data_IF_254417213087
#
_entry.id   IF_254417213087
#
_cell.length_a   1.000
_cell.length_b   1.000
_cell.length_c   1.000
_cell.angle_alpha   90.00
_cell.angle_beta   90.00
_cell.angle_gamma   90.00
#
_symmetry.space_group_name_H-M   'P 1'
#
loop_
_entity.id
_entity.type
_entity.pdbx_description
1 polymer ?
#
# COMPACT_ATOMS: atom_id res chain seq x y z
N UNK A 1 9.06 -4.89 0.47
CA UNK A 1 8.65 -5.29 1.29
C UNK A 1 9.96 -6.56 2.08
N UNK A 2 9.92 -6.78 3.35
CA UNK A 2 10.92 -7.52 3.92
C UNK A 2 10.73 -8.20 5.18
N UNK A 3 11.08 -9.00 5.52
CA UNK A 3 10.94 -9.93 6.78
C UNK A 3 11.68 -8.92 7.96
N UNK A 4 10.98 -8.76 9.30
CA UNK A 4 10.89 -8.55 10.24
C UNK A 4 12.01 -8.79 11.35
N UNK A 5 12.50 -8.48 12.44
CA UNK A 5 12.31 -9.14 13.96
C UNK A 5 11.34 -8.52 14.49
N UNK A 6 10.26 -9.76 14.94
CA UNK A 6 9.29 -9.07 15.41
C UNK A 6 9.20 -8.29 17.12
N UNK A 7 10.41 -8.24 17.72
CA UNK A 7 10.60 -7.98 18.98
C UNK A 7 10.65 -6.37 19.00
N UNK A 8 11.46 -6.17 17.75
CA UNK A 8 11.58 -4.56 17.37
C UNK A 8 11.77 -4.08 16.26
N UNK A 9 10.89 -4.72 15.22
CA UNK A 9 10.70 -4.57 14.15
C UNK A 9 11.82 -3.89 13.14
N UNK A 10 13.15 -4.17 13.60
CA UNK A 10 14.06 -3.98 12.48
C UNK A 10 14.17 -5.05 11.50
N UNK A 11 14.63 -4.43 10.06
CA UNK A 11 13.97 -5.51 8.97
C UNK A 11 15.67 -6.63 9.01
N UNK A 12 15.40 -7.73 9.61
CA UNK A 12 16.10 -8.66 9.10
C UNK A 12 16.55 -8.99 7.45
N UNK A 13 17.66 -10.40 7.77
CA UNK A 13 18.40 -11.08 6.26
C UNK A 13 17.36 -12.31 6.55
N UNK A 14 16.54 -12.23 5.06
CA UNK A 14 15.59 -13.52 4.61
C UNK A 14 14.94 -13.05 3.76
N UNK A 15 13.34 -12.90 3.91
CA UNK A 15 12.56 -13.15 2.56
C UNK A 15 12.44 -11.91 2.08
N UNK A 16 12.26 -11.45 0.76
CA UNK A 16 12.06 -9.61 0.33
C UNK A 16 11.33 -10.06 -1.02
N UNK A 17 10.58 -8.44 -0.96
CA UNK A 17 9.73 -8.57 -1.90
C UNK A 17 9.53 -7.35 -2.37
N UNK A 18 9.79 -7.53 -4.05
CA UNK A 18 9.27 -5.54 -4.44
C UNK A 18 8.07 -5.68 -4.92
N UNK A 19 7.29 -4.65 -5.07
CA UNK A 19 5.57 -4.96 -5.26
C UNK A 19 5.86 -3.45 -5.64
N UNK A 20 5.20 -3.83 -7.30
CA UNK A 20 5.19 -2.18 -8.26
C UNK A 20 3.71 -2.18 -8.18
N UNK A 21 2.69 -0.99 -8.67
CA UNK A 21 1.55 -0.66 -8.90
C UNK A 21 1.47 0.41 -9.65
N UNK A 22 -0.13 0.55 -10.19
CA UNK A 22 -0.14 1.94 -10.47
C UNK A 22 -0.77 2.96 -9.22
N UNK A 23 -0.46 4.01 -9.06
CA UNK A 23 -0.92 4.86 -8.17
C UNK A 23 -2.74 4.99 -7.68
N UNK A 24 -3.05 5.39 -9.30
CA UNK A 24 -4.32 5.45 -9.63
C UNK A 24 -4.90 4.94 -10.87
N UNK A 25 -5.65 3.79 -10.84
CA UNK A 25 -6.37 3.14 -11.99
C UNK A 25 -8.29 2.69 -11.40
N UNK A 26 -8.83 2.16 -11.97
CA UNK A 26 -9.72 1.50 -12.10
C UNK A 26 -9.83 0.21 -11.12
N UNK A 27 -8.70 -0.48 -11.08
CA UNK A 27 -8.18 -1.75 -10.45
C UNK A 27 -6.71 -1.85 -9.96
N UNK A 28 -6.43 -2.10 -8.98
CA UNK A 28 -5.20 -2.75 -8.37
C UNK A 28 -4.14 -3.07 -9.69
N UNK A 29 -3.53 -2.82 -10.44
CA UNK A 29 -2.55 -3.00 -11.26
C UNK A 29 -1.32 -3.57 -10.45
N UNK A 30 -0.77 -4.47 -10.25
CA UNK A 30 0.06 -4.94 -9.76
C UNK A 30 1.22 -5.81 -10.27
N UNK A 31 2.87 -5.85 -10.26
CA UNK A 31 3.72 -6.72 -9.69
C UNK A 31 4.27 -7.28 -9.06
N UNK A 32 4.50 -8.47 -8.63
CA UNK A 32 5.12 -8.65 -7.40
C UNK A 32 6.32 -9.47 -7.71
N UNK A 33 7.40 -9.34 -7.21
CA UNK A 33 8.44 -10.12 -7.67
C UNK A 33 8.88 -10.75 -5.85
N UNK A 34 8.62 -11.40 -5.51
CA UNK A 34 9.41 -11.86 -4.10
C UNK A 34 10.56 -13.14 -4.13
N UNK A 35 11.77 -13.13 -3.17
CA UNK A 35 12.53 -14.28 -3.14
C UNK A 35 12.95 -14.56 -1.15
N UNK A 36 13.24 -15.68 -1.26
CA UNK A 36 13.82 -16.39 0.33
C UNK A 36 12.15 -16.35 1.23
N UNK A 37 11.44 -16.67 0.49
CA UNK A 37 10.30 -17.19 1.04
C UNK A 37 10.46 -18.94 1.24
N UNK A 38 9.48 -19.92 1.91
CA UNK A 38 9.37 -21.02 1.62
C UNK A 38 8.97 -21.65 0.66
N UNK A 39 10.36 -22.34 0.29
CA UNK A 39 9.66 -23.55 -1.44
C UNK A 39 8.39 -24.29 -1.36
N UNK A 40 7.77 -24.00 -2.31
CA UNK A 40 6.39 -24.68 -2.49
C UNK A 40 5.23 -24.61 -1.25
N UNK A 41 5.40 -22.93 -0.93
CA UNK A 41 4.44 -22.65 0.11
C UNK A 41 3.27 -21.28 -0.53
N UNK A 42 2.45 -21.71 -0.45
CA UNK A 42 1.06 -20.82 -0.74
C UNK A 42 1.37 -19.31 0.14
N UNK A 43 1.28 -18.20 -0.42
CA UNK A 43 1.41 -16.72 -0.10
C UNK A 43 -0.09 -16.04 -0.22
N UNK A 44 0.00 -15.13 0.50
CA UNK A 44 -1.04 -13.95 0.11
C UNK A 44 -0.61 -13.11 0.40
N UNK A 45 -0.96 -11.81 -0.81
CA UNK A 45 -0.34 -10.70 -0.60
C UNK A 45 -1.88 -9.74 -0.01
N UNK A 46 -1.56 -9.06 0.71
CA UNK A 46 -3.04 -8.73 1.31
C UNK A 46 -2.71 -7.06 1.76
N UNK A 47 -3.48 -6.17 1.31
CA UNK A 47 -4.03 -5.08 2.42
C UNK A 47 -4.54 -5.51 3.80
N UNK A 48 -3.48 -4.53 4.69
CA UNK A 48 -4.09 -4.85 6.13
C UNK A 48 -4.17 -3.67 6.91
N UNK A 49 -5.48 -2.72 7.19
CA UNK A 49 -5.88 -2.03 7.62
C UNK A 49 -5.29 -2.21 9.01
N UNK A 50 -5.17 -1.15 9.77
CA UNK A 50 -4.31 -0.90 11.06
C UNK A 50 -5.73 0.15 12.22
N UNK A 51 -5.43 -0.46 13.34
CA UNK A 51 -6.40 0.02 14.08
C UNK A 51 -5.36 1.06 14.90
N UNK A 52 -6.48 2.04 15.78
CA UNK A 52 -5.93 3.11 16.20
C UNK A 52 -5.24 2.35 17.63
N UNK A 53 -5.11 1.41 18.17
CA UNK A 53 -4.55 0.27 19.48
C UNK A 53 -4.03 -1.06 18.68
N UNK A 54 -3.04 -0.92 18.05
CA UNK A 54 -2.57 -2.07 17.79
C UNK A 54 -2.07 -3.31 18.17
N UNK A 55 -2.18 -2.96 19.62
CA UNK A 55 -1.60 -3.62 20.39
C UNK A 55 -2.69 -4.52 21.48
N UNK A 56 -3.79 -3.88 21.38
CA UNK A 56 -5.44 -4.10 21.58
C UNK A 56 -6.29 -4.85 20.94
N UNK A 57 -6.40 -4.37 19.88
CA UNK A 57 -6.79 -4.76 18.17
C UNK A 57 -5.74 -5.04 17.50
N UNK A 58 -5.46 -5.65 16.17
CA UNK A 58 -4.27 -5.58 15.49
C UNK A 58 -4.89 -5.38 14.22
N UNK A 59 -6.30 -5.65 13.75
CA UNK A 59 -7.04 -4.79 12.76
C UNK A 59 -7.19 -5.47 11.68
N UNK A 60 -7.45 -5.18 10.82
CA UNK A 60 -7.14 -6.46 9.28
C UNK A 60 -8.55 -6.81 9.00
N UNK A 61 -9.88 -6.99 9.79
CA UNK A 61 -10.99 -6.74 9.64
C UNK A 61 -12.37 -5.69 8.83
N UNK A 62 -11.68 -4.48 9.42
CA UNK A 62 -12.39 -3.22 8.36
C UNK A 62 -11.78 -2.31 8.25
N UNK A 63 -11.21 -1.87 7.14
CA UNK A 63 -10.75 -3.18 6.07
C UNK A 63 -9.67 -3.78 5.86
N UNK A 64 -9.78 -5.11 5.60
CA UNK A 64 -8.85 -5.55 4.83
C UNK A 64 -9.10 -6.13 3.34
N UNK A 65 -8.10 -6.75 2.57
CA UNK A 65 -8.66 -7.12 1.09
C UNK A 65 -7.28 -8.04 0.82
N UNK A 66 -7.55 -9.28 0.37
CA UNK A 66 -7.35 -10.06 -0.04
C UNK A 66 -6.52 -9.73 -1.83
N UNK A 67 -5.42 -9.42 -2.21
CA UNK A 67 -4.82 -8.81 -3.37
C UNK A 67 -4.40 -9.82 -4.45
N UNK A 68 -3.64 -10.93 -4.53
CA UNK A 68 -3.51 -11.94 -4.93
C UNK A 68 -3.30 -13.73 -4.05
N UNK A 69 -3.40 -14.17 -4.33
CA UNK A 69 -2.78 -15.77 -3.92
C UNK A 69 -1.78 -16.25 -4.95
N UNK A 70 0.06 -16.44 -4.45
CA UNK A 70 0.31 -16.88 -4.90
C UNK A 70 1.49 -17.88 -4.64
N UNK A 71 1.60 -19.25 -5.45
CA UNK A 71 2.43 -19.99 -4.13
C UNK A 71 4.09 -19.77 -4.95
N UNK A 72 5.11 -19.91 -3.73
CA UNK A 72 6.62 -19.83 -4.00
C UNK A 72 7.01 -21.17 -4.85
N UNK A 73 7.71 -20.88 -6.04
CA UNK A 73 8.49 -22.49 -6.38
C UNK A 73 9.41 -22.58 -5.68
N UNK A 74 10.53 -23.98 -6.02
CA UNK A 74 10.89 -25.26 -5.04
C UNK A 74 11.89 -23.99 -4.84
N UNK A 75 12.07 -23.05 -4.93
CA UNK A 75 14.11 -21.95 -4.97
C UNK A 75 13.30 -21.28 -3.98
N UNK A 76 11.72 -20.76 -3.80
CA UNK A 76 11.60 -19.92 -2.84
C UNK A 76 11.03 -18.72 -3.64
N UNK A 77 10.89 -18.55 -4.78
CA UNK A 77 10.71 -17.24 -5.46
C UNK A 77 9.40 -17.15 -5.91
N UNK A 78 8.61 -16.26 -6.35
CA UNK A 78 7.45 -15.85 -6.81
C UNK A 78 7.55 -14.39 -7.98
N UNK A 79 7.11 -14.83 -8.97
CA UNK A 79 6.80 -13.52 -10.25
C UNK A 79 5.50 -13.61 -10.39
N UNK A 80 4.86 -12.23 -10.00
CA UNK A 80 3.66 -12.41 -10.80
C UNK A 80 3.45 -10.97 -10.99
N UNK A 81 2.05 -10.93 -12.04
CA UNK A 81 1.26 -9.74 -11.97
C UNK A 81 0.08 -10.19 -12.03
N UNK A 82 -0.77 -9.05 -12.08
CA UNK A 82 -2.13 -8.75 -11.90
C UNK A 82 -3.23 -7.80 -11.41
N UNK A 83 -4.46 -8.22 -11.84
CA UNK A 83 -5.27 -6.72 -11.54
C UNK A 83 -6.55 -7.30 -10.65
N UNK A 84 -6.43 -6.60 -9.79
CA UNK A 84 -7.50 -6.43 -8.58
C UNK A 84 -8.50 -5.36 -8.47
N UNK A 85 -9.59 -5.69 -8.50
CA UNK A 85 -10.61 -4.79 -8.20
C UNK A 85 -11.21 -4.53 -7.03
N UNK A 86 -10.68 -3.46 -6.08
CA UNK A 86 -10.55 -3.61 -4.80
C UNK A 86 -12.11 -2.98 -4.17
N UNK A 87 -12.37 -2.16 -5.37
CA UNK A 87 -13.31 -1.08 -4.85
C UNK A 87 -13.25 -0.33 -3.89
N UNK A 88 -12.26 0.30 -3.52
CA UNK A 88 -11.76 1.13 -2.53
C UNK A 88 -10.36 1.32 -2.89
N UNK A 89 -10.11 2.94 -2.32
CA UNK A 89 -8.61 3.26 -1.89
C UNK A 89 -8.12 2.51 -0.75
N UNK A 90 -6.68 2.57 -0.91
CA UNK A 90 -5.20 2.46 -0.13
C UNK A 90 -4.88 3.43 0.39
N UNK A 91 -4.99 3.92 1.96
CA UNK A 91 -5.61 3.43 2.56
C UNK A 91 -6.80 3.67 2.75
N UNK A 92 -8.02 2.63 3.09
CA UNK A 92 -9.51 2.76 2.97
C UNK A 92 -9.38 4.15 4.27
N UNK A 93 -10.83 4.46 4.14
CA UNK A 93 -11.14 5.81 5.15
C UNK A 93 -11.33 5.47 6.25
N UNK A 94 -11.51 4.18 6.68
CA UNK A 94 -11.85 3.78 7.87
C UNK A 94 -10.18 3.33 8.77
N UNK A 95 -9.39 2.97 7.68
CA UNK A 95 -7.81 2.52 7.97
C UNK A 95 -8.09 3.78 8.68
N UNK A 96 -6.94 3.64 9.99
CA UNK A 96 -6.28 4.38 11.08
C UNK A 96 -5.13 4.66 10.36
N UNK A 97 -4.42 4.15 9.60
CA UNK A 97 -2.95 4.56 8.72
C UNK A 97 -2.95 5.70 7.79
N UNK A 98 -4.50 5.91 7.26
CA UNK A 98 -4.84 6.75 6.86
C UNK A 98 -5.20 8.49 7.40
N UNK A 99 -5.35 8.57 9.04
CA UNK A 99 -5.99 9.58 9.33
C UNK A 99 -4.87 10.50 10.02
N UNK A 100 -5.42 11.44 10.50
CA UNK A 100 -4.08 12.94 10.60
C UNK A 100 -3.73 12.46 11.90
N UNK A 101 -3.68 11.40 12.63
CA UNK A 101 -2.87 11.30 13.93
C UNK A 101 -1.46 9.68 13.85
N UNK A 102 -2.32 9.29 12.62
CA UNK A 102 -0.98 8.33 12.33
C UNK A 102 -0.35 9.05 11.76
N UNK A 103 1.45 8.71 12.04
CA UNK A 103 2.58 9.58 11.69
C UNK A 103 3.61 8.20 11.89
N UNK A 104 4.19 7.65 10.92
CA UNK A 104 5.27 6.77 10.99
C UNK A 104 6.61 6.94 10.54
N UNK A 105 6.97 8.70 10.51
CA UNK A 105 7.63 9.51 10.58
C UNK A 105 8.49 10.04 11.33
N UNK A 106 7.96 9.39 12.76
CA UNK A 106 8.80 9.79 13.53
C UNK A 106 9.26 8.45 13.95
N UNK A 107 10.61 8.18 14.63
CA UNK A 107 11.01 7.48 14.96
C UNK A 107 10.78 6.38 16.53
N UNK A 108 10.01 7.16 16.75
CA UNK A 108 9.51 6.83 18.23
C UNK A 108 8.85 5.56 18.36
N UNK A 109 8.22 4.81 17.15
CA UNK A 109 8.11 3.20 17.12
C UNK A 109 8.67 2.42 16.26
N UNK A 110 10.15 2.50 16.26
CA UNK A 110 11.00 1.78 15.60
C UNK A 110 10.54 2.37 13.47
N UNK A 111 9.46 2.66 13.62
CA UNK A 111 9.05 3.06 11.52
C UNK A 111 9.75 4.50 11.31
N UNK A 112 10.42 4.69 10.60
CA UNK A 112 11.04 5.41 10.00
C UNK A 112 10.50 5.36 8.39
N UNK A 113 9.08 5.71 8.22
CA UNK A 113 8.65 5.55 6.80
C UNK A 113 8.83 7.06 5.82
N UNK A 114 8.85 7.10 4.44
CA UNK A 114 8.94 8.29 3.88
C UNK A 114 7.77 8.80 3.72
N UNK A 115 6.79 7.77 3.83
CA UNK A 115 5.54 8.14 3.55
C UNK A 115 4.65 8.16 5.48
N UNK A 116 4.35 9.01 5.83
CA UNK A 116 4.10 8.92 7.32
C UNK A 116 2.61 8.22 7.49
N UNK A 117 1.97 8.27 6.65
CA UNK A 117 0.69 7.86 6.54
C UNK A 117 0.09 6.83 5.19
N UNK A 118 -0.79 5.90 5.26
CA UNK A 118 -0.82 5.31 3.85
C UNK A 118 -1.25 3.59 4.86
N UNK A 119 -1.37 2.83 3.35
CA UNK A 119 -1.47 1.45 3.43
C UNK A 119 -0.59 0.50 3.34
N UNK A 120 -0.94 -0.45 4.81
CA UNK A 120 0.29 -1.76 4.34
C UNK A 120 -0.19 -2.98 3.87
N UNK A 121 0.52 -2.75 3.04
CA UNK A 121 0.79 -4.46 2.21
C UNK A 121 1.45 -5.19 2.77
N UNK A 122 1.22 -6.42 2.78
CA UNK A 122 2.05 -7.77 3.44
C UNK A 122 1.94 -9.07 2.54
N UNK A 123 3.07 -9.58 2.19
CA UNK A 123 3.25 -11.22 1.78
C UNK A 123 2.80 -12.05 2.88
N UNK A 124 2.22 -12.76 3.42
CA UNK A 124 1.73 -13.54 4.09
C UNK A 124 1.63 -15.45 3.93
N UNK A 125 2.21 -16.20 4.79
CA UNK A 125 1.53 -17.55 4.41
C UNK A 125 0.14 -17.63 4.30
N UNK A 126 -0.70 -18.54 2.97
CA UNK A 126 -2.23 -18.39 2.87
C UNK A 126 -2.39 -19.14 4.31
N UNK A 127 -2.26 -19.94 4.94
CA UNK A 127 -2.31 -21.15 6.21
C UNK A 127 -2.63 -19.54 7.25
N UNK A 128 -1.91 -18.37 6.99
CA UNK A 128 -2.30 -17.18 8.41
C UNK A 128 -3.46 -16.57 8.15
N UNK A 129 -4.09 -16.71 6.81
CA UNK A 129 -4.78 -15.34 6.53
C UNK A 129 -6.37 -16.00 6.14
N UNK A 130 -7.46 -14.96 6.83
CA UNK A 130 -9.10 -15.61 6.40
C UNK A 130 -9.21 -14.92 5.86
N UNK A 131 -9.70 -14.97 3.79
CA UNK A 131 -10.41 -14.22 3.30
C UNK A 131 -11.46 -13.32 3.45
N UNK A 132 -12.45 -14.54 4.46
CA UNK A 132 -13.84 -14.45 5.09
C UNK A 132 -13.94 -13.12 5.90
N UNK A 133 -13.17 -13.58 7.17
CA UNK A 133 -12.81 -12.21 8.13
C UNK A 133 -11.99 -11.32 7.74
N UNK A 134 -11.43 -11.19 6.63
CA UNK A 134 -10.57 -10.40 5.94
C UNK A 134 -9.10 -10.13 7.15
N UNK A 135 -8.84 -11.00 7.99
CA UNK A 135 -7.80 -10.97 9.15
C UNK A 135 -6.35 -11.70 9.04
N UNK A 136 -5.67 -11.69 9.90
CA UNK A 136 -4.30 -12.90 10.37
C UNK A 136 -5.17 -13.51 11.61
N UNK A 137 -5.17 -14.88 11.00
CA UNK A 137 -5.53 -15.84 11.80
C UNK A 137 -4.82 -16.19 13.43
N UNK A 138 -3.16 -16.52 12.81
CA UNK A 138 -2.47 -17.20 13.45
C UNK A 138 -1.12 -15.96 13.19
N UNK A 139 -0.79 -15.17 14.31
CA UNK A 139 0.21 -14.32 14.62
C UNK A 139 1.48 -15.35 15.10
N UNK A 140 1.45 -16.86 15.05
CA UNK A 140 2.83 -17.48 16.04
C UNK A 140 3.93 -17.67 15.12
N UNK A 141 3.66 -17.44 13.14
CA UNK A 141 4.49 -17.48 12.81
C UNK A 141 4.91 -16.18 12.04
N UNK A 142 4.77 -14.99 12.60
CA UNK A 142 4.84 -13.98 12.34
C UNK A 142 6.35 -13.25 11.77
N UNK A 143 7.39 -14.03 12.20
CA UNK A 143 8.63 -14.24 11.25
C UNK A 143 9.08 -14.30 9.79
N UNK A 144 8.00 -15.30 9.41
CA UNK A 144 7.92 -15.60 8.19
C UNK A 144 7.20 -14.86 7.04
N UNK A 145 6.64 -14.00 7.68
CA UNK A 145 5.86 -12.58 6.85
C UNK A 145 6.82 -11.60 6.37
N UNK A 146 6.19 -11.41 5.28
CA UNK A 146 7.25 -10.36 4.62
C UNK A 146 6.37 -8.64 4.37
N UNK A 147 6.76 -7.77 5.43
CA UNK A 147 6.04 -6.87 5.83
C UNK A 147 6.80 -5.05 5.18
N UNK A 148 5.87 -4.35 4.76
CA UNK A 148 5.90 -3.26 3.99
C UNK A 148 7.47 -2.37 4.76
N UNK A 149 8.11 -1.81 3.76
CA UNK A 149 9.25 -0.91 4.60
C UNK A 149 8.99 0.07 4.30
N UNK A 150 7.99 0.50 3.83
CA UNK A 150 7.15 1.84 3.70
C UNK A 150 6.23 1.59 2.98
N UNK A 151 4.93 2.68 3.68
CA UNK A 151 3.61 2.59 3.51
C UNK A 151 3.03 2.58 1.43
N UNK A 152 1.83 2.39 1.25
CA UNK A 152 1.88 2.45 -0.05
C UNK A 152 0.40 3.33 -0.03
N UNK A 153 0.21 4.18 -1.08
CA UNK A 153 -1.33 4.74 -1.32
C UNK A 153 -1.61 4.09 -3.00
N UNK A 154 -2.92 4.25 -2.93
CA UNK A 154 -3.43 3.50 -4.38
C UNK A 154 -4.95 4.62 -4.09
N UNK A 155 -5.48 5.02 -5.61
CA UNK A 155 -6.84 5.79 -5.63
C UNK A 155 -6.97 5.10 -6.68
N UNK A 156 -8.20 4.14 -6.10
CA UNK A 156 -9.40 3.72 -7.02
C UNK A 156 -9.95 5.00 -8.00
N UNK A 157 -9.88 5.27 -9.22
CA UNK A 157 -10.56 6.19 -9.72
C UNK A 157 -12.05 5.95 -10.17
N UNK A 158 -12.59 4.72 -9.59
CA UNK A 158 -14.47 4.87 -9.85
C UNK A 158 -14.69 4.77 -8.36
N UNK A 159 -13.77 4.72 -7.57
CA UNK A 159 -14.06 5.02 -5.85
C UNK A 159 -14.16 6.89 -6.17
N UNK A 160 -15.46 7.11 -5.51
CA UNK A 160 -15.37 9.12 -5.08
C UNK A 160 -14.26 9.62 -3.93
N UNK A 161 -12.80 9.59 -4.45
CA UNK A 161 -12.33 9.30 -3.61
C UNK A 161 -11.14 10.61 -3.46
N UNK A 162 -11.28 11.23 -2.35
CA UNK A 162 -10.70 12.68 -2.00
C UNK A 162 -8.82 12.52 -1.66
N UNK A 163 -8.40 13.60 -2.81
CA UNK A 163 -6.90 13.69 -2.87
C UNK A 163 -6.23 12.77 -2.92
N UNK A 164 -4.93 12.65 -3.32
CA UNK A 164 -3.86 11.52 -3.14
C UNK A 164 -2.73 12.61 -2.47
N UNK A 165 -2.53 11.52 -1.34
CA UNK A 165 -1.51 12.15 -0.54
C UNK A 165 -0.42 11.37 -0.75
N UNK A 166 0.68 12.40 -1.22
CA UNK A 166 2.15 12.25 -1.73
C UNK A 166 2.86 12.22 -0.89
N UNK A 167 3.94 11.31 -0.39
CA UNK A 167 4.77 11.46 0.07
C UNK A 167 5.83 12.26 -0.05
N UNK A 168 7.11 12.18 0.16
CA UNK A 168 8.40 13.16 -0.32
C UNK A 168 8.98 12.45 -1.33
N UNK A 169 8.49 13.00 -2.44
CA UNK A 169 9.12 12.66 -3.74
C UNK A 169 8.68 13.79 -4.47
N UNK A 170 8.90 13.30 -6.12
CA UNK A 170 8.64 14.50 -7.23
C UNK A 170 7.18 13.23 -7.76
N UNK A 171 6.24 14.25 -8.00
CA UNK A 171 5.31 14.09 -8.48
C UNK A 171 5.15 14.52 -10.36
N UNK A 172 5.25 13.72 -11.10
CA UNK A 172 5.20 14.47 -12.35
C UNK A 172 3.47 14.12 -13.16
N UNK A 173 2.95 15.10 -13.05
CA UNK A 173 1.86 15.25 -14.19
C UNK A 173 1.40 15.68 -15.37
N UNK A 174 0.58 15.09 -16.63
CA UNK A 174 0.58 15.58 -17.37
C UNK A 174 -0.55 16.23 -17.03
N UNK A 175 -1.22 17.28 -16.86
CA UNK A 175 -2.37 17.98 -16.99
C UNK A 175 -2.56 18.91 -18.38
N UNK A 176 -3.98 18.13 -18.48
CA UNK A 176 -4.68 18.70 -20.10
C UNK A 176 -6.01 19.44 -20.10
N UNK A 177 -5.44 21.08 -19.65
CA UNK A 177 -6.49 21.77 -19.64
C UNK A 177 -6.93 22.25 -20.72
N UNK A 178 -8.28 22.15 -20.88
CA UNK A 178 -8.96 23.09 -22.08
C UNK A 178 -9.61 24.35 -21.95
N UNK A 179 -9.02 25.15 -22.22
CA UNK A 179 -9.05 26.91 -21.45
C UNK A 179 -10.55 27.30 -22.91
N UNK A 180 -11.32 27.39 -22.85
CA UNK A 180 -12.06 27.83 -24.09
C UNK A 180 -12.50 29.54 -23.29
N UNK A 181 -11.96 30.36 -24.24
CA UNK A 181 -12.07 31.63 -23.81
C UNK A 181 -12.12 31.96 -25.94
N UNK A 182 -13.12 33.09 -25.64
CA UNK A 182 -13.90 33.93 -26.59
C UNK A 182 -12.57 34.98 -26.45
N UNK A 183 -11.16 35.18 -27.03
CA UNK A 183 -10.47 35.91 -27.20
C UNK A 183 -9.85 36.87 -28.64
N UNK A 184 -9.94 38.31 -28.22
CA UNK A 184 -9.89 38.89 -29.29
C UNK A 184 -8.64 39.29 -30.20
N UNK A 185 -8.19 39.35 -31.07
CA UNK A 185 -6.88 39.75 -31.55
C UNK A 185 -6.03 40.34 -30.75
N UNK A 186 -4.58 39.67 -30.69
CA UNK A 186 -3.71 40.34 -29.30
C UNK A 186 -2.53 39.60 -28.54
N UNK A 187 -1.47 40.18 -27.95
CA UNK A 187 -0.95 39.37 -27.01
C UNK A 187 -1.49 39.28 -25.85
N UNK A 188 -1.16 37.95 -25.42
CA UNK A 188 -1.75 37.52 -24.20
C UNK A 188 -0.49 36.85 -23.38
N UNK A 189 -0.47 36.67 -21.96
CA UNK A 189 0.41 36.07 -21.03
C UNK A 189 -0.58 35.49 -20.33
N UNK A 190 0.12 34.27 -20.50
CA UNK A 190 -1.10 32.72 -19.97
C UNK A 190 -0.23 32.36 -18.11
N UNK A 191 -0.61 32.40 -17.43
CA UNK A 191 0.02 31.78 -16.50
C UNK A 191 -0.95 30.59 -15.50
N UNK A 192 -0.30 29.45 -15.32
CA UNK A 192 -0.95 28.39 -14.51
C UNK A 192 -0.81 28.18 -13.08
N UNK A 193 -1.04 28.37 -12.08
CA UNK A 193 -0.50 27.77 -10.93
C UNK A 193 -1.33 26.99 -10.10
N UNK A 194 -0.56 25.84 -9.92
CA UNK A 194 -1.40 25.05 -9.19
C UNK A 194 -1.00 24.83 -7.52
N UNK A 195 -1.96 25.06 -6.49
CA UNK A 195 -1.71 25.69 -4.94
C UNK A 195 -2.27 23.90 -4.10
N UNK A 196 -1.03 23.80 -3.46
CA UNK A 196 -1.62 22.41 -2.29
C UNK A 196 -3.63 23.49 -1.63
N UNK A 197 -4.14 22.47 -1.14
CA UNK A 197 -5.01 22.67 -0.21
C UNK A 197 -4.15 22.77 0.77
N UNK A 198 -4.47 24.07 1.50
CA UNK A 198 -4.12 24.27 2.76
C UNK A 198 -5.19 24.04 4.46
#
# INVERSE_FOLDING_TARGET
>A
MSQKDTSDWSIIAGGKATLTYELVSDAFNYELEATGLSADQDYSLIYYADSQDRYVDFGGDNPGALIAEVTADGDGNVSVSGLKNLAMNLPHEDDWNGTSEANYCDNSEGDNYELCRGAKVWLVPSSNYDESSKSITDWSNMADFLYETDLIVYDDSNTDGVALHLGKGLLNFFVKNVLNVALQPGDYKVKTEVQPVI
#
